data_IF_980939704838
#
_entry.id   IF_980939704838
#
_cell.length_a   1.000
_cell.length_b   1.000
_cell.length_c   1.000
_cell.angle_alpha   90.00
_cell.angle_beta   90.00
_cell.angle_gamma   90.00
#
_symmetry.space_group_name_H-M   'P 1'
#
loop_
_entity.id
_entity.type
_entity.pdbx_description
1 polymer ?
#
# COMPACT_ATOMS: atom_id res chain seq x y z
N UNK A 1 9.37 -15.31 43.94
CA UNK A 1 8.10 -14.86 43.53
C UNK A 1 7.99 -14.79 41.96
N UNK A 2 7.07 -15.40 41.50
CA UNK A 2 6.96 -16.51 39.94
C UNK A 2 6.46 -14.61 39.25
N UNK A 3 7.24 -14.52 38.22
CA UNK A 3 6.68 -13.30 37.56
C UNK A 3 6.00 -13.96 36.48
N UNK A 4 5.22 -13.22 36.32
CA UNK A 4 4.00 -13.45 35.41
C UNK A 4 4.14 -13.19 34.00
N UNK A 5 5.22 -13.98 33.31
CA UNK A 5 5.46 -13.86 32.48
C UNK A 5 4.57 -13.79 30.53
N UNK A 6 3.91 -12.00 30.16
CA UNK A 6 3.47 -12.02 29.28
C UNK A 6 3.75 -12.29 27.88
N UNK A 7 3.39 -12.96 26.98
CA UNK A 7 4.17 -13.34 25.74
C UNK A 7 3.82 -12.13 25.12
N UNK A 8 4.78 -11.90 24.01
CA UNK A 8 4.85 -11.20 23.18
C UNK A 8 3.68 -10.93 22.00
N UNK A 9 3.15 -12.08 22.12
CA UNK A 9 1.96 -12.08 21.46
C UNK A 9 1.17 -11.38 21.84
N UNK A 10 0.49 -11.61 23.00
CA UNK A 10 -0.27 -10.89 23.76
C UNK A 10 -0.36 -9.77 23.34
N UNK A 11 0.71 -9.09 23.90
CA UNK A 11 1.38 -7.80 24.21
C UNK A 11 1.37 -6.67 22.76
N UNK A 12 1.71 -7.58 21.60
CA UNK A 12 1.40 -7.25 20.06
C UNK A 12 -0.06 -7.35 20.10
N UNK A 13 -0.96 -8.10 20.14
CA UNK A 13 -2.49 -8.27 20.31
C UNK A 13 -3.26 -6.38 20.84
N UNK A 14 -2.70 -6.50 21.70
CA UNK A 14 -3.12 -5.53 22.94
C UNK A 14 -2.49 -4.07 22.07
N UNK A 15 -1.09 -3.80 21.65
CA UNK A 15 -0.80 -2.92 20.82
C UNK A 15 -1.62 -2.57 19.91
N UNK A 16 -2.31 -3.75 18.94
CA UNK A 16 -2.45 -3.41 17.98
C UNK A 16 -4.40 -2.73 18.07
N UNK A 17 -4.88 -3.09 18.97
CA UNK A 17 -6.06 -2.60 19.42
C UNK A 17 -6.08 -1.14 19.50
N UNK A 18 -5.04 -0.65 20.39
CA UNK A 18 -4.93 0.68 20.54
C UNK A 18 -3.96 1.71 19.62
N UNK A 19 -3.30 1.38 18.85
CA UNK A 19 -2.78 2.02 17.73
C UNK A 19 -3.62 2.62 16.60
N UNK A 20 -2.78 3.81 17.04
CA UNK A 20 -3.58 5.44 15.60
C UNK A 20 -3.83 4.95 14.60
N UNK A 21 -4.52 6.31 13.94
CA UNK A 21 -4.54 6.04 12.56
C UNK A 21 -3.61 6.57 11.90
N UNK A 22 -3.26 6.11 11.30
CA UNK A 22 -1.74 6.47 9.83
C UNK A 22 -2.40 7.29 9.14
N UNK A 23 -1.64 8.65 8.96
CA UNK A 23 -2.10 9.80 8.39
C UNK A 23 -1.28 10.23 7.21
N UNK A 24 -1.56 10.16 5.60
CA UNK A 24 -1.07 10.74 4.67
C UNK A 24 -0.45 12.04 5.25
N UNK A 25 0.29 12.82 5.59
CA UNK A 25 0.95 13.94 5.74
C UNK A 25 1.74 14.70 4.52
N UNK A 26 2.36 13.69 3.70
CA UNK A 26 3.48 14.63 2.80
C UNK A 26 3.04 13.84 1.49
N UNK A 27 3.59 14.38 0.41
CA UNK A 27 3.54 14.37 -0.61
C UNK A 27 4.84 14.33 -1.32
N UNK A 28 5.17 13.10 -2.05
CA UNK A 28 6.21 12.94 -3.08
C UNK A 28 5.82 13.05 -4.40
N UNK A 29 6.64 12.91 -5.28
CA UNK A 29 6.61 12.91 -6.73
C UNK A 29 8.02 12.06 -7.54
N UNK A 30 6.94 10.99 -8.18
CA UNK A 30 7.58 10.16 -9.58
C UNK A 30 7.36 10.10 -10.49
N UNK A 31 8.26 10.61 -11.58
CA UNK A 31 7.93 11.37 -12.62
C UNK A 31 7.11 12.38 -12.65
N UNK A 32 6.05 12.75 -13.29
CA UNK A 32 5.10 14.14 -13.63
C UNK A 32 4.14 13.39 -12.72
N UNK A 33 4.49 12.43 -12.02
CA UNK A 33 2.82 12.24 -11.04
C UNK A 33 3.34 12.83 -9.68
N UNK A 34 2.36 13.42 -8.73
CA UNK A 34 2.18 13.27 -7.24
C UNK A 34 1.44 12.16 -6.57
N UNK A 35 1.99 11.80 -5.17
CA UNK A 35 1.26 10.75 -4.32
C UNK A 35 1.45 11.53 -2.97
N UNK A 36 0.57 11.19 -2.26
CA UNK A 36 0.34 11.10 -1.20
C UNK A 36 1.23 9.93 -0.14
N UNK A 37 1.52 10.56 0.93
CA UNK A 37 1.93 9.23 2.11
C UNK A 37 2.14 9.30 3.40
N UNK A 38 2.07 8.46 3.98
CA UNK A 38 2.53 8.66 5.61
C UNK A 38 3.95 8.96 6.03
N UNK A 39 4.45 9.72 6.37
CA UNK A 39 5.84 10.27 6.62
C UNK A 39 5.91 9.42 7.64
N UNK A 40 7.47 9.03 7.78
CA UNK A 40 7.90 8.38 9.33
C UNK A 40 7.26 8.63 10.58
N UNK A 41 7.14 9.88 10.79
CA UNK A 41 6.78 11.01 11.85
C UNK A 41 5.26 10.35 12.10
N UNK A 42 4.09 10.63 11.37
CA UNK A 42 3.22 10.34 11.54
C UNK A 42 2.95 8.67 12.14
N UNK A 43 3.64 7.60 11.17
CA UNK A 43 3.74 6.31 11.58
C UNK A 43 4.32 6.34 12.67
N UNK A 44 5.20 6.97 13.10
CA UNK A 44 5.69 6.41 14.55
C UNK A 44 4.92 7.26 16.19
N UNK A 45 4.17 8.30 15.58
CA UNK A 45 2.81 9.12 16.50
C UNK A 45 2.23 8.22 16.69
N UNK A 46 2.09 7.61 15.31
CA UNK A 46 0.84 6.80 15.65
C UNK A 46 0.94 4.50 16.52
N UNK A 47 2.14 4.84 16.30
CA UNK A 47 2.13 3.77 16.88
C UNK A 47 3.02 3.42 18.54
N UNK A 48 3.53 4.65 18.92
CA UNK A 48 4.53 5.20 19.56
C UNK A 48 4.27 4.80 21.25
N UNK A 49 3.01 5.56 22.16
CA UNK A 49 2.19 5.28 22.54
C UNK A 49 1.77 3.79 23.10
N UNK A 50 1.08 3.45 21.87
CA UNK A 50 0.70 1.81 21.91
C UNK A 50 1.42 0.91 22.22
N UNK A 51 2.80 0.93 21.82
CA UNK A 51 3.55 0.23 21.73
C UNK A 51 4.07 0.04 22.98
N UNK A 52 4.45 1.26 23.44
CA UNK A 52 5.09 2.05 25.08
C UNK A 52 3.95 0.67 25.94
N UNK A 53 2.91 1.24 25.87
CA UNK A 53 1.89 1.12 26.83
C UNK A 53 1.36 -0.70 27.20
N UNK A 54 1.90 -1.51 25.58
CA UNK A 54 1.91 -2.87 25.65
C UNK A 54 3.39 -3.67 26.51
N UNK A 55 4.07 -2.85 26.77
CA UNK A 55 5.58 -3.06 26.94
C UNK A 55 6.37 -3.81 25.91
N UNK A 56 6.19 -3.11 24.72
CA UNK A 56 6.87 -3.12 23.24
C UNK A 56 7.64 -2.52 22.78
N UNK A 57 8.77 -2.24 22.08
CA UNK A 57 9.82 -1.64 21.72
C UNK A 57 10.14 -2.18 20.72
N UNK A 58 9.83 -1.11 19.35
CA UNK A 58 10.04 -1.50 18.11
C UNK A 58 11.70 -1.02 17.56
N UNK A 59 12.54 -1.65 17.10
CA UNK A 59 14.23 -1.54 16.70
C UNK A 59 13.73 -1.52 15.37
N UNK A 60 14.88 -0.64 14.33
CA UNK A 60 15.24 -0.90 13.10
C UNK A 60 17.00 -1.12 13.10
N UNK A 61 17.91 -1.70 12.58
CA UNK A 61 19.21 -1.53 12.21
C UNK A 61 19.45 -1.79 10.76
N UNK A 62 20.21 -0.91 10.54
CA UNK A 62 20.71 -1.60 9.11
C UNK A 62 22.27 -1.92 9.33
N UNK A 63 22.30 -3.04 8.31
CA UNK A 63 23.32 -3.89 8.17
C UNK A 63 23.16 -4.57 6.46
N UNK A 64 24.55 -4.60 5.83
CA UNK A 64 24.33 -5.09 4.52
C UNK A 64 23.76 -4.51 3.40
N UNK A 65 23.52 -3.44 3.95
CA UNK A 65 22.39 -2.78 2.99
C UNK A 65 20.89 -3.03 3.17
N UNK A 66 20.86 -3.65 4.16
CA UNK A 66 19.37 -4.24 4.45
C UNK A 66 18.92 -3.48 6.02
N UNK A 67 17.54 -3.11 5.88
CA UNK A 67 16.99 -2.37 7.42
C UNK A 67 15.89 -3.83 7.89
N UNK A 68 16.54 -4.34 9.08
CA UNK A 68 16.16 -5.02 10.04
C UNK A 68 15.54 -4.84 10.90
N UNK A 69 14.15 -5.39 11.12
CA UNK A 69 12.75 -4.94 11.85
C UNK A 69 12.91 -5.67 13.05
N UNK A 70 12.71 -5.19 14.23
CA UNK A 70 12.91 -6.55 15.14
C UNK A 70 11.58 -5.80 16.51
N UNK A 71 10.75 -6.43 17.10
CA UNK A 71 10.13 -6.00 18.21
C UNK A 71 10.58 -6.66 19.36
N UNK A 72 10.90 -5.81 20.35
CA UNK A 72 10.87 -6.24 21.92
C UNK A 72 10.19 -6.42 22.60
N UNK A 73 9.71 -7.35 23.23
CA UNK A 73 8.89 -7.40 24.95
C UNK A 73 9.53 -7.33 26.23
N UNK A 74 8.83 -6.46 26.82
CA UNK A 74 9.89 -5.87 28.28
C UNK A 74 10.18 -7.09 28.85
N UNK A 75 10.16 -8.32 29.18
CA UNK A 75 10.38 -9.73 29.73
C UNK A 75 11.02 -10.22 28.83
N UNK A 76 12.22 -9.42 27.86
CA UNK A 76 13.24 -10.33 26.87
C UNK A 76 12.61 -10.99 25.46
N UNK A 77 11.46 -11.28 25.82
CA UNK A 77 11.10 -11.83 23.82
C UNK A 77 11.15 -10.95 22.93
N UNK A 78 11.89 -11.57 22.18
CA UNK A 78 11.96 -10.46 20.71
C UNK A 78 11.16 -11.49 19.21
N UNK A 79 10.83 -10.88 18.32
CA UNK A 79 10.23 -11.12 16.87
C UNK A 79 10.79 -10.51 15.95
N UNK A 80 11.62 -11.08 14.83
CA UNK A 80 11.96 -10.47 13.93
C UNK A 80 10.88 -10.95 12.40
N UNK A 81 10.83 -9.74 11.70
CA UNK A 81 10.03 -9.02 11.12
C UNK A 81 10.70 -9.40 9.56
N UNK A 82 11.81 -9.68 9.43
CA UNK A 82 12.64 -9.94 8.06
C UNK A 82 13.76 -8.51 8.21
N UNK A 83 13.80 -8.54 6.93
CA UNK A 83 14.44 -7.47 6.19
C UNK A 83 13.99 -6.68 4.68
N UNK A 84 14.24 -5.59 4.97
CA UNK A 84 13.92 -4.68 3.30
C UNK A 84 15.23 -4.21 2.57
N UNK A 85 15.63 -4.93 1.37
CA UNK A 85 16.88 -4.29 1.02
C UNK A 85 16.72 -2.43 0.79
N UNK A 86 17.45 -2.25 0.95
CA UNK A 86 18.20 -0.47 0.73
C UNK A 86 17.89 -0.61 -0.81
N UNK A 87 17.72 0.25 -1.75
CA UNK A 87 17.52 0.53 -2.96
C UNK A 87 17.70 1.92 -3.64
N UNK A 88 19.04 1.88 -4.57
CA UNK A 88 19.00 2.66 -5.55
C UNK A 88 20.00 3.96 -4.54
N UNK A 89 21.00 3.23 -3.80
CA UNK A 89 22.17 4.08 -2.93
C UNK A 89 23.40 3.99 -3.66
N UNK A 90 23.60 5.76 -3.87
CA UNK A 90 25.00 6.28 -4.52
C UNK A 90 25.69 7.12 -3.46
N UNK A 91 25.08 7.62 -3.17
CA UNK A 91 25.80 8.98 -2.25
C UNK A 91 25.44 8.67 0.03
N UNK A 92 25.86 9.60 0.33
CA UNK A 92 24.62 9.39 1.90
C UNK A 92 23.61 10.16 1.78
N UNK A 93 22.65 10.63 1.00
CA UNK A 93 21.45 11.33 1.06
C UNK A 93 21.17 10.42 0.38
N UNK A 94 21.12 10.00 -0.74
CA UNK A 94 20.32 8.77 -0.95
C UNK A 94 20.34 7.33 -0.10
N UNK A 95 21.26 7.32 0.26
CA UNK A 95 21.20 6.38 1.52
C UNK A 95 20.29 6.51 2.38
N UNK A 96 20.25 7.64 2.83
CA UNK A 96 19.28 8.67 4.35
C UNK A 96 17.78 8.82 3.65
N UNK A 97 17.50 8.89 2.17
CA UNK A 97 16.61 8.74 1.96
C UNK A 97 16.11 7.37 1.70
N UNK A 98 16.65 6.19 0.86
CA UNK A 98 16.49 4.69 1.13
C UNK A 98 16.04 4.08 2.76
N UNK A 99 17.09 4.68 3.86
CA UNK A 99 16.29 4.11 4.77
C UNK A 99 15.43 4.99 5.28
N UNK A 100 14.79 6.01 5.16
CA UNK A 100 13.88 6.58 5.60
C UNK A 100 12.48 5.74 4.98
N UNK A 101 12.72 5.48 3.57
CA UNK A 101 11.82 4.70 2.61
C UNK A 101 11.61 3.67 2.89
N UNK A 102 12.38 2.47 3.53
CA UNK A 102 12.85 1.49 4.19
C UNK A 102 11.82 0.96 5.63
N UNK A 103 12.18 2.06 6.37
CA UNK A 103 11.66 2.63 7.61
C UNK A 103 10.24 2.29 7.74
N UNK A 104 9.26 3.46 7.15
CA UNK A 104 7.74 3.34 6.28
C UNK A 104 7.40 1.65 6.36
N UNK A 105 7.79 1.19 5.71
CA UNK A 105 7.52 -0.20 5.19
C UNK A 105 7.41 -0.93 6.15
N UNK A 106 8.61 -1.07 6.66
CA UNK A 106 8.68 -2.00 7.69
C UNK A 106 7.69 -1.71 8.65
N UNK A 107 7.52 -1.09 9.24
CA UNK A 107 6.73 -0.56 10.16
C UNK A 107 5.26 -1.09 10.19
N UNK A 108 4.71 -0.56 8.99
CA UNK A 108 3.48 -0.77 8.25
C UNK A 108 3.54 -2.55 7.98
N UNK A 109 3.99 -3.18 7.72
CA UNK A 109 3.80 -4.31 7.30
C UNK A 109 3.84 -5.14 8.50
N UNK A 110 4.76 -4.57 9.53
CA UNK A 110 5.29 -5.58 11.36
C UNK A 110 3.68 -5.53 11.91
N UNK A 111 3.31 -4.08 11.58
CA UNK A 111 2.05 -4.05 12.57
C UNK A 111 0.57 -4.09 12.16
N UNK A 112 1.03 -3.97 10.50
CA UNK A 112 -0.35 -4.14 9.56
C UNK A 112 -1.04 -2.91 9.85
N UNK A 113 -0.44 -1.79 9.31
CA UNK A 113 -0.85 -0.52 9.54
C UNK A 113 -1.30 -0.17 7.91
N UNK A 114 -2.18 0.45 7.70
CA UNK A 114 -2.56 1.06 6.59
C UNK A 114 -2.61 2.68 6.43
N UNK A 115 -2.23 3.70 5.79
CA UNK A 115 -2.33 5.19 5.48
C UNK A 115 -3.31 5.17 5.18
N UNK A 116 -4.22 5.88 6.08
CA UNK A 116 -5.93 6.94 5.48
C UNK A 116 -5.09 8.18 5.07
N UNK A 117 -6.44 8.95 4.14
CA UNK A 117 -6.01 10.31 3.93
C UNK A 117 -6.32 10.94 4.74
N UNK A 118 -6.22 12.33 5.23
CA UNK A 118 -6.62 13.23 6.16
C UNK A 118 -8.08 13.22 5.79
N UNK A 119 -8.61 12.76 7.01
CA UNK A 119 -10.17 12.80 7.44
C UNK A 119 -10.07 14.38 7.85
N UNK A 120 -10.74 15.62 7.23
CA UNK A 120 -10.94 16.71 7.61
C UNK A 120 -12.23 16.60 8.82
N UNK A 121 -11.81 16.60 10.21
CA UNK A 121 -12.43 16.54 11.40
C UNK A 121 -13.84 17.59 11.10
N UNK A 122 -14.67 17.25 10.42
CA UNK A 122 -16.49 17.38 10.95
C UNK A 122 -17.06 16.35 10.36
N UNK A 123 -17.61 16.11 11.03
CA UNK A 123 -19.69 15.57 10.95
C UNK A 123 -19.90 14.66 10.11
N UNK A 124 -20.85 13.50 10.71
CA UNK A 124 -21.68 12.48 10.07
C UNK A 124 -22.26 12.81 8.53
N UNK A 125 -21.81 11.88 8.01
CA UNK A 125 -22.05 11.47 6.54
C UNK A 125 -21.64 10.09 6.31
N UNK A 126 -22.73 9.18 5.89
CA UNK A 126 -22.55 7.94 5.12
C UNK A 126 -21.77 8.34 4.09
N UNK A 127 -20.47 8.05 3.96
CA UNK A 127 -19.61 8.21 2.54
C UNK A 127 -19.64 7.01 1.11
N UNK A 128 -20.22 7.61 0.19
CA UNK A 128 -20.74 6.30 -0.80
C UNK A 128 -19.78 6.61 -1.63
N UNK A 129 -18.11 5.70 -1.54
CA UNK A 129 -17.00 5.83 -1.95
C UNK A 129 -16.80 5.79 -3.42
N UNK A 130 -16.67 7.19 -3.86
CA UNK A 130 -16.35 7.71 -5.40
C UNK A 130 -14.96 7.43 -5.64
N UNK A 131 -14.37 6.03 -5.71
CA UNK A 131 -13.17 5.48 -6.45
C UNK A 131 -12.70 5.95 -7.72
N UNK A 132 -11.41 7.38 -8.16
CA UNK A 132 -11.19 8.14 -8.62
C UNK A 132 -10.43 7.04 -9.54
N UNK A 133 -10.21 6.67 -10.60
CA UNK A 133 -9.63 5.98 -11.72
C UNK A 133 -8.67 6.47 -12.58
N UNK A 134 -6.97 5.94 -12.56
CA UNK A 134 -6.44 6.73 -13.73
C UNK A 134 -6.56 6.84 -15.23
N UNK A 135 -6.93 7.56 -15.86
CA UNK A 135 -7.45 7.55 -17.22
C UNK A 135 -6.53 6.79 -18.14
N UNK A 136 -7.27 5.83 -18.69
CA UNK A 136 -7.14 4.86 -19.52
C UNK A 136 -5.89 5.40 -20.55
N UNK A 137 -5.92 6.76 -21.36
CA UNK A 137 -5.28 7.09 -21.97
C UNK A 137 -4.07 7.14 -22.05
N UNK A 138 -2.76 6.60 -21.10
CA UNK A 138 -1.82 7.13 -21.15
C UNK A 138 -1.29 5.40 -21.17
N UNK A 139 -1.75 4.36 -21.08
CA UNK A 139 -1.63 2.58 -21.51
C UNK A 139 -2.17 2.43 -22.75
N UNK A 140 -2.78 2.83 -23.26
CA UNK A 140 -3.40 2.35 -24.91
C UNK A 140 -2.33 2.82 -25.70
N UNK A 141 -1.28 4.03 -25.77
CA UNK A 141 -0.76 4.48 -26.45
C UNK A 141 0.47 3.07 -27.09
N UNK A 142 0.30 1.93 -26.21
CA UNK A 142 1.82 0.78 -26.62
C UNK A 142 0.97 -0.18 -27.44
N UNK A 143 -0.15 -0.24 -27.59
CA UNK A 143 -1.16 -0.86 -28.07
C UNK A 143 -1.01 -1.00 -29.87
N UNK A 144 -1.09 -2.41 -30.80
CA UNK A 144 -1.34 -2.00 -32.16
C UNK A 144 -2.48 -1.57 -32.42
N UNK A 145 -2.70 -1.36 -33.74
CA UNK A 145 -3.83 -0.46 -33.91
C UNK A 145 -4.97 -1.42 -33.95
N UNK A 146 -5.00 -2.55 -34.11
CA UNK A 146 -6.05 -3.41 -33.91
C UNK A 146 -6.79 -3.62 -32.62
N UNK A 147 -5.52 -3.78 -31.71
CA UNK A 147 -5.83 -4.16 -30.18
C UNK A 147 -6.69 -2.43 -30.29
N UNK A 148 -6.11 -1.38 -30.33
CA UNK A 148 -6.73 0.17 -30.06
C UNK A 148 -7.86 0.02 -30.35
N UNK A 149 -8.48 -0.33 -32.22
CA UNK A 149 -9.25 -0.05 -32.66
C UNK A 149 -10.92 -1.04 -31.70
N UNK A 150 -9.89 -2.39 -31.79
CA UNK A 150 -11.44 -2.87 -30.66
C UNK A 150 -11.65 -2.43 -29.45
N UNK A 151 -10.44 -1.95 -28.64
CA UNK A 151 -11.01 -1.89 -27.32
C UNK A 151 -12.12 -0.39 -27.19
N UNK A 152 -11.31 0.23 -28.55
CA UNK A 152 -11.95 1.99 -28.92
C UNK A 152 -13.89 1.32 -28.66
N UNK A 153 -14.52 0.62 -29.81
CA UNK A 153 -15.14 -0.10 -30.36
C UNK A 153 -15.78 -0.91 -28.99
N UNK A 154 -15.18 -1.35 -28.01
CA UNK A 154 -15.85 -1.99 -26.75
C UNK A 154 -16.45 -1.17 -26.12
N UNK A 155 -15.65 0.31 -25.47
CA UNK A 155 -15.66 1.08 -24.84
C UNK A 155 -16.92 1.76 -25.62
N UNK A 156 -16.99 2.10 -26.65
CA UNK A 156 -18.01 3.25 -27.28
C UNK A 156 -19.61 1.72 -27.13
N UNK A 157 -19.50 1.12 -26.77
CA UNK A 157 -20.54 0.04 -27.10
C UNK A 157 -21.24 0.28 -25.34
N UNK A 158 -20.53 0.11 -24.38
CA UNK A 158 -20.56 0.27 -22.71
C UNK A 158 -20.47 1.66 -22.94
N UNK A 159 -20.07 2.94 -23.28
CA UNK A 159 -20.42 3.74 -22.75
C UNK A 159 -21.89 4.35 -23.02
N UNK A 160 -22.50 4.41 -23.65
CA UNK A 160 -23.87 4.28 -24.09
C UNK A 160 -25.29 3.62 -23.39
N UNK A 161 -24.80 2.26 -22.64
CA UNK A 161 -25.61 1.62 -22.18
C UNK A 161 -25.82 1.89 -20.55
N UNK A 162 -26.53 2.16 -20.02
CA UNK A 162 -26.76 2.25 -18.54
C UNK A 162 -26.64 1.06 -17.81
N UNK A 163 -25.29 0.75 -17.30
CA UNK A 163 -25.15 0.36 -16.16
C UNK A 163 -23.19 0.05 -16.54
N UNK A 164 -22.35 0.75 -15.46
CA UNK A 164 -21.13 0.40 -15.01
C UNK A 164 -21.68 -0.96 -14.54
N UNK A 165 -21.26 -2.33 -14.68
CA UNK A 165 -21.29 -3.32 -14.21
C UNK A 165 -19.92 -3.71 -13.78
N UNK A 166 -20.17 -4.46 -12.45
CA UNK A 166 -18.91 -5.51 -12.25
C UNK A 166 -18.52 -5.89 -12.81
N UNK A 167 -18.45 -6.56 -14.37
CA UNK A 167 -18.13 -6.84 -15.09
C UNK A 167 -17.31 -5.99 -16.14
N UNK A 168 -17.85 -4.77 -16.37
CA UNK A 168 -17.21 -3.60 -17.28
C UNK A 168 -15.45 -3.27 -16.68
N UNK A 169 -16.31 -3.37 -15.20
CA UNK A 169 -14.52 -3.03 -14.22
C UNK A 169 -13.69 -4.15 -14.15
N UNK A 170 -13.90 -5.76 -14.12
CA UNK A 170 -13.41 -6.42 -14.03
C UNK A 170 -12.42 -6.95 -15.48
N UNK A 171 -13.06 -6.44 -16.32
CA UNK A 171 -12.68 -6.60 -18.02
C UNK A 171 -11.36 -5.29 -18.04
N UNK A 172 -12.04 -4.59 -17.13
CA UNK A 172 -10.86 -3.19 -17.49
C UNK A 172 -9.76 -3.76 -16.39
N UNK A 173 -10.22 -4.39 -15.47
CA UNK A 173 -8.80 -5.08 -14.21
C UNK A 173 -8.13 -5.74 -15.06
N UNK A 174 -8.27 -6.68 -15.94
CA UNK A 174 -8.21 -8.10 -17.33
C UNK A 174 -6.55 -7.10 -17.70
N UNK A 175 -7.20 -5.77 -18.33
CA UNK A 175 -5.98 -5.18 -19.00
C UNK A 175 -5.07 -4.63 -17.78
N UNK A 176 -5.25 -4.23 -16.92
CA UNK A 176 -4.50 -3.54 -15.99
C UNK A 176 -3.56 -4.81 -15.38
N UNK A 177 -3.94 -5.97 -15.04
CA UNK A 177 -3.07 -7.05 -14.84
C UNK A 177 -2.04 -7.90 -15.51
N UNK A 178 -2.69 -7.78 -17.12
CA UNK A 178 -1.91 -8.63 -17.50
C UNK A 178 -0.57 -8.24 -18.43
N UNK A 179 0.76 -9.01 -18.53
CA UNK A 179 2.05 -8.40 -19.84
C UNK A 179 1.40 -7.67 -20.92
N UNK A 180 2.04 -7.04 -21.32
CA UNK A 180 1.96 -6.67 -23.30
C UNK A 180 1.56 -7.21 -23.84
N UNK A 181 1.21 -9.26 -24.09
CA UNK A 181 0.48 -9.30 -24.95
C UNK A 181 -1.06 -9.55 -24.70
N UNK A 182 -1.24 -8.41 -26.05
CA UNK A 182 -2.19 -8.11 -26.79
C UNK A 182 -3.47 -9.09 -27.25
N UNK A 183 -3.05 -10.30 -27.99
CA UNK A 183 -3.92 -11.44 -28.11
C UNK A 183 -4.56 -12.17 -27.31
N UNK A 184 -3.94 -12.23 -25.97
CA UNK A 184 -4.25 -12.91 -24.89
C UNK A 184 -5.44 -11.89 -24.04
N UNK A 185 -5.00 -10.55 -24.23
CA UNK A 185 -5.80 -9.33 -23.46
C UNK A 185 -7.18 -9.39 -24.58
N UNK A 186 -7.18 -9.33 -25.70
CA UNK A 186 -8.48 -9.54 -26.44
C UNK A 186 -9.06 -10.50 -26.48
N UNK A 187 -8.39 -12.03 -26.34
CA UNK A 187 -9.14 -13.22 -26.09
C UNK A 187 -10.02 -13.12 -25.03
N UNK A 188 -9.26 -13.05 -23.73
CA UNK A 188 -10.18 -12.74 -22.44
C UNK A 188 -11.40 -11.45 -22.38
N UNK A 189 -11.46 -10.68 -22.90
CA UNK A 189 -12.40 -9.44 -23.05
C UNK A 189 -13.63 -10.09 -23.43
N UNK A 190 -13.43 -11.53 -25.22
CA UNK A 190 -14.43 -12.09 -25.80
C UNK A 190 -14.56 -13.36 -24.60
N UNK A 191 -13.81 -14.10 -23.85
CA UNK A 191 -13.93 -14.83 -23.24
C UNK A 191 -15.17 -14.65 -21.71
N UNK A 192 -14.96 -13.57 -21.39
CA UNK A 192 -16.30 -12.66 -20.55
C UNK A 192 -16.82 -12.58 -20.96
N UNK A 193 -17.34 -11.85 -22.12
CA UNK A 193 -18.88 -11.19 -22.83
C UNK A 193 -19.58 -12.24 -23.15
N UNK A 194 -18.91 -14.09 -23.37
CA UNK A 194 -19.69 -15.01 -23.83
C UNK A 194 -20.15 -15.71 -22.66
N UNK A 195 -20.45 -15.16 -21.40
CA UNK A 195 -20.78 -15.99 -19.89
C UNK A 195 -21.57 -15.14 -19.68
#
# INVERSE_FOLDING_TARGET
>A
MEEKKTSIVKALIKARKSCGKVIKDATGQAGRGRFDYASINSIIEAIEESLSESGLFLSQRVSENQLFTTIHHIDGETMDFGTIPLMGVGDMKTLGSAITYARRYAIQAALMLSASEKEDLDQNQASTTSYDYPTIGKRLLDFSENTKNYLRGFLEKHEKGEKRTAAYHAQLRIIHNLSYDENRIVKRIQDANNK
#
